data_IF_944765911643
#
_entry.id   IF_944765911643
#
_cell.length_a   1.000
_cell.length_b   1.000
_cell.length_c   1.000
_cell.angle_alpha   90.00
_cell.angle_beta   90.00
_cell.angle_gamma   90.00
#
_symmetry.space_group_name_H-M   'P 1'
#
loop_
_entity.id
_entity.type
_entity.pdbx_description
1 polymer ?
#
# COMPACT_ATOMS: atom_id res chain seq x y z
N UNK A 1 3.56 -22.48 -8.97
CA UNK A 1 4.43 -21.53 -7.77
C UNK A 1 3.71 -20.21 -8.71
N UNK A 2 3.19 -19.33 -7.36
CA UNK A 2 3.04 -17.97 -7.30
C UNK A 2 4.26 -17.02 -7.47
N UNK A 3 4.49 -15.83 -8.13
CA UNK A 3 5.41 -15.26 -8.28
C UNK A 3 5.14 -13.85 -7.07
N UNK A 4 6.60 -13.50 -6.28
CA UNK A 4 5.94 -12.25 -5.45
C UNK A 4 6.22 -10.97 -6.29
N UNK A 5 5.44 -10.06 -5.89
CA UNK A 5 5.05 -8.72 -6.52
C UNK A 5 5.99 -7.35 -5.90
N UNK A 6 6.68 -6.49 -5.91
CA UNK A 6 7.34 -5.55 -5.34
C UNK A 6 6.86 -4.43 -6.01
N UNK A 7 5.97 -3.32 -5.26
CA UNK A 7 5.51 -2.34 -5.30
C UNK A 7 6.69 -1.15 -4.78
N UNK A 8 7.27 -0.10 -5.34
CA UNK A 8 7.80 0.57 -5.79
C UNK A 8 7.60 2.28 -6.41
N UNK A 9 7.99 3.03 -6.08
CA UNK A 9 7.85 4.34 -6.22
C UNK A 9 9.37 4.61 -7.21
N UNK A 10 8.81 5.16 -8.24
CA UNK A 10 9.51 5.19 -9.48
C UNK A 10 10.53 6.83 -9.24
N UNK A 11 9.67 8.07 -8.74
CA UNK A 11 9.61 9.39 -8.63
C UNK A 11 10.49 9.64 -7.03
N UNK A 12 9.53 11.14 -6.90
CA UNK A 12 10.16 11.94 -5.68
C UNK A 12 8.51 11.48 -4.35
N UNK A 13 8.15 9.92 -4.43
CA UNK A 13 6.57 10.03 -3.70
C UNK A 13 5.91 10.58 -4.44
N UNK A 14 4.29 10.79 -3.50
CA UNK A 14 3.05 11.12 -3.81
C UNK A 14 2.64 10.42 -5.44
N UNK A 15 3.39 9.06 -5.59
CA UNK A 15 2.86 8.74 -7.06
C UNK A 15 1.93 7.42 -7.07
N UNK A 16 0.63 7.91 -5.67
CA UNK A 16 -0.59 6.87 -5.82
C UNK A 16 -0.23 5.83 -5.40
N UNK A 17 0.58 5.15 -4.58
CA UNK A 17 1.44 3.76 -4.48
C UNK A 17 0.04 2.95 -3.69
N UNK A 18 -0.15 3.44 -2.87
CA UNK A 18 -1.39 3.06 -1.73
C UNK A 18 -2.27 2.28 -2.47
N UNK A 19 -3.13 2.88 -3.37
CA UNK A 19 -4.13 2.52 -4.50
C UNK A 19 -4.09 1.32 -4.88
N UNK A 20 -2.53 0.97 -5.50
CA UNK A 20 -2.16 0.54 -6.60
C UNK A 20 -1.54 -0.82 -5.54
N UNK A 21 -0.74 -0.94 -4.23
CA UNK A 21 -1.31 -2.08 -3.14
C UNK A 21 -2.35 -2.39 -2.64
N UNK A 22 -3.81 -1.28 -2.33
CA UNK A 22 -4.58 -1.94 -2.18
C UNK A 22 -5.63 -2.83 -3.48
N UNK A 23 -5.43 -2.29 -4.57
CA UNK A 23 -5.75 -3.38 -5.80
C UNK A 23 -5.18 -4.54 -5.66
N UNK A 24 -3.64 -4.55 -5.19
CA UNK A 24 -2.87 -6.05 -5.46
C UNK A 24 -3.51 -6.69 -4.34
N UNK A 25 -4.03 -6.38 -3.47
CA UNK A 25 -4.22 -7.16 -2.29
C UNK A 25 -5.09 -8.40 -2.35
N UNK A 26 -6.03 -7.98 -2.68
CA UNK A 26 -7.11 -8.97 -3.32
C UNK A 26 -6.85 -10.54 -3.30
N UNK A 27 -5.40 -10.69 -3.65
CA UNK A 27 -4.71 -11.56 -4.29
C UNK A 27 -3.69 -12.17 -4.11
N UNK A 28 -3.37 -11.23 -2.75
CA UNK A 28 -2.26 -11.51 -1.76
C UNK A 28 -2.77 -12.24 -0.53
N UNK A 29 -1.90 -13.19 0.02
CA UNK A 29 -2.01 -13.80 1.23
C UNK A 29 -1.09 -12.57 2.21
N UNK A 30 -0.28 -12.01 1.96
CA UNK A 30 0.31 -11.30 2.93
C UNK A 30 0.84 -10.09 2.47
N UNK A 31 0.81 -8.91 2.43
CA UNK A 31 1.11 -7.16 2.62
C UNK A 31 1.93 -6.98 3.59
N UNK A 32 3.44 -6.58 3.41
CA UNK A 32 4.78 -6.60 3.61
C UNK A 32 5.70 -4.89 3.67
N UNK A 33 5.72 -4.50 4.78
CA UNK A 33 6.33 -3.00 4.65
C UNK A 33 7.77 -3.67 4.93
N UNK A 34 9.16 -3.23 4.12
CA UNK A 34 10.24 -3.36 3.99
C UNK A 34 11.24 -2.18 4.52
N UNK A 35 10.76 -1.05 4.31
CA UNK A 35 11.48 0.02 4.44
C UNK A 35 10.79 1.44 5.27
N UNK A 36 11.65 2.06 5.90
CA UNK A 36 10.79 3.63 5.94
C UNK A 36 10.06 3.85 7.55
N UNK A 37 9.39 5.12 7.78
CA UNK A 37 8.83 4.94 8.88
C UNK A 37 7.44 5.62 8.33
N UNK A 38 7.02 6.47 9.89
CA UNK A 38 5.32 6.71 9.64
C UNK A 38 5.48 8.09 8.69
N UNK A 39 6.65 8.08 8.48
CA UNK A 39 6.44 9.73 7.17
C UNK A 39 6.32 8.88 5.63
N UNK A 40 5.58 7.92 5.53
CA UNK A 40 4.24 7.32 4.47
C UNK A 40 3.84 8.50 4.63
N UNK A 41 2.34 7.88 3.69
CA UNK A 41 1.10 8.73 3.49
C UNK A 41 0.27 8.03 2.92
N UNK A 42 -0.26 6.41 3.41
CA UNK A 42 -1.26 5.57 1.91
C UNK A 42 -2.30 6.31 2.06
N UNK A 43 -3.09 6.76 1.90
CA UNK A 43 -4.30 7.06 1.82
C UNK A 43 -5.55 6.16 0.67
N UNK A 44 -6.21 5.72 1.66
CA UNK A 44 -7.39 4.50 0.95
C UNK A 44 -8.38 5.13 1.35
N UNK A 45 -9.42 5.28 0.38
CA UNK A 45 -10.96 5.52 0.03
C UNK A 45 -11.67 4.39 -0.21
N UNK A 46 -12.25 3.51 0.64
CA UNK A 46 -13.16 2.50 0.39
C UNK A 46 -14.72 2.98 0.83
N UNK A 47 -15.49 2.65 0.45
CA UNK A 47 -17.04 2.82 -0.06
C UNK A 47 -16.99 4.89 0.49
N UNK A 48 -16.57 5.10 0.36
CA UNK A 48 -16.67 6.70 0.74
C UNK A 48 -15.60 6.80 2.01
N UNK A 49 -15.57 6.00 2.80
CA UNK A 49 -14.49 6.38 4.06
C UNK A 49 -13.32 6.59 3.52
N UNK A 50 -12.46 7.93 3.88
CA UNK A 50 -11.29 8.15 3.88
C UNK A 50 -10.44 7.41 5.37
N UNK A 51 -9.40 6.19 4.69
CA UNK A 51 -8.18 6.22 5.94
C UNK A 51 -6.99 7.00 5.33
N UNK A 52 -6.21 6.97 6.68
CA UNK A 52 -4.90 7.43 6.27
C UNK A 52 -3.58 6.72 6.83
N UNK A 53 -3.08 5.42 6.82
CA UNK A 53 -2.01 4.61 7.15
C UNK A 53 -0.27 4.94 6.74
N UNK A 54 0.22 5.81 8.25
CA UNK A 54 1.13 6.20 7.52
C UNK A 54 2.58 5.10 7.99
N UNK A 55 2.08 3.46 8.93
CA UNK A 55 3.30 2.94 9.24
C UNK A 55 2.10 1.38 9.19
N UNK A 56 1.08 0.74 9.41
CA UNK A 56 0.28 -0.23 8.92
C UNK A 56 0.66 -0.24 7.56
N UNK A 57 0.87 -1.47 7.00
CA UNK A 57 0.55 -2.16 5.31
C UNK A 57 -0.65 -1.98 5.13
N UNK A 58 -0.80 -1.48 3.99
CA UNK A 58 -2.00 -0.76 3.00
C UNK A 58 -3.18 -2.09 3.12
N UNK A 59 -2.64 -3.27 3.26
CA UNK A 59 -3.99 -4.21 2.93
C UNK A 59 -4.34 -5.07 4.40
N UNK A 60 -4.51 -3.95 4.95
CA UNK A 60 -5.15 -4.03 6.58
C UNK A 60 -6.37 -4.37 6.46
N UNK A 61 -7.22 -3.41 5.56
CA UNK A 61 -8.61 -3.14 4.86
C UNK A 61 -8.95 -4.33 3.59
#
# INVERSE_FOLDING_TARGET
MGNNVVVLGTQWGDEGKGKIVDLLTERAKYVVRYQGGHNAGHTLVINGEKTVLHLIPSGIL
#
